data_IF_147455918291
#
_entry.id   IF_147455918291
#
_cell.length_a   1.000
_cell.length_b   1.000
_cell.length_c   1.000
_cell.angle_alpha   90.00
_cell.angle_beta   90.00
_cell.angle_gamma   90.00
#
_symmetry.space_group_name_H-M   'P 1'
#
loop_
_entity.id
_entity.type
_entity.pdbx_description
1 polymer ?
#
# COMPACT_ATOMS: atom_id res chain seq x y z
N UNK A 1 -6.27 -28.00 9.94
CA UNK A 1 -5.07 -27.10 10.56
C UNK A 1 -3.56 -27.16 10.04
N UNK A 2 -3.03 -28.62 10.29
CA UNK A 2 -1.45 -28.82 10.46
C UNK A 2 -0.60 -28.10 8.84
N UNK A 3 -1.33 -27.52 8.06
CA UNK A 3 0.10 -27.06 7.02
C UNK A 3 -0.23 -25.65 7.17
N UNK A 4 -1.10 -24.78 7.97
CA UNK A 4 -0.74 -23.73 8.41
C UNK A 4 0.30 -23.62 9.84
N UNK A 5 0.17 -24.18 10.89
CA UNK A 5 0.62 -24.47 11.61
C UNK A 5 2.50 -24.97 11.31
N UNK A 6 2.77 -25.66 10.45
CA UNK A 6 4.18 -25.87 9.88
C UNK A 6 4.47 -24.89 9.68
N UNK A 7 3.97 -23.90 8.38
CA UNK A 7 4.35 -22.97 8.44
C UNK A 7 4.08 -21.19 8.88
N UNK A 8 3.86 -21.37 10.43
CA UNK A 8 4.12 -20.39 11.48
C UNK A 8 5.92 -20.26 10.96
N UNK A 9 6.26 -18.95 11.11
CA UNK A 9 7.45 -17.97 11.52
C UNK A 9 7.89 -17.91 13.03
N UNK A 10 8.85 -18.99 12.88
CA UNK A 10 9.35 -19.08 14.35
C UNK A 10 9.86 -17.76 15.40
N UNK A 11 9.86 -16.69 14.40
CA UNK A 11 10.93 -15.56 14.95
C UNK A 11 10.00 -14.57 15.50
N UNK A 12 9.15 -14.62 15.05
CA UNK A 12 7.25 -13.81 15.21
C UNK A 12 7.27 -13.52 16.96
N UNK A 13 7.08 -12.60 17.12
CA UNK A 13 6.84 -12.08 18.45
C UNK A 13 5.41 -12.83 18.75
N UNK A 14 5.72 -13.26 19.99
CA UNK A 14 4.09 -13.59 20.32
C UNK A 14 3.13 -12.33 20.71
N UNK A 15 1.50 -13.15 20.78
CA UNK A 15 0.35 -12.31 20.99
C UNK A 15 0.07 -12.06 22.81
N UNK A 16 -0.60 -11.82 22.85
CA UNK A 16 -1.25 -12.06 24.70
C UNK A 16 -1.03 -13.33 24.98
N UNK A 17 -1.22 -14.51 24.48
CA UNK A 17 -1.32 -15.59 24.82
C UNK A 17 0.42 -15.92 25.11
N UNK A 18 1.71 -15.02 24.58
CA UNK A 18 2.75 -15.62 25.35
C UNK A 18 3.36 -16.62 24.86
N UNK A 19 2.70 -17.51 23.38
CA UNK A 19 2.95 -18.58 23.13
C UNK A 19 3.74 -18.47 21.96
N UNK A 20 5.48 -18.75 21.94
CA UNK A 20 5.86 -18.28 20.73
C UNK A 20 5.77 -19.47 19.25
N UNK A 21 6.05 -18.43 17.72
CA UNK A 21 5.17 -19.04 17.30
C UNK A 21 6.76 -20.10 16.63
N UNK A 22 7.64 -20.64 17.13
CA UNK A 22 8.68 -21.70 17.43
C UNK A 22 7.24 -23.20 18.41
N UNK A 23 7.25 -22.82 18.87
CA UNK A 23 6.15 -24.10 20.11
C UNK A 23 5.30 -24.44 18.76
N UNK A 24 4.04 -23.52 18.46
CA UNK A 24 3.23 -23.61 17.41
C UNK A 24 3.73 -24.62 16.08
N UNK A 25 4.98 -24.45 15.44
CA UNK A 25 5.79 -25.36 14.49
C UNK A 25 6.03 -26.40 14.87
N UNK A 26 6.26 -26.77 16.24
CA UNK A 26 7.11 -28.21 16.47
C UNK A 26 6.43 -28.69 16.64
N UNK A 27 5.11 -28.08 17.84
CA UNK A 27 3.73 -29.07 17.99
C UNK A 27 2.91 -29.26 16.87
N UNK A 28 3.28 -28.89 15.73
CA UNK A 28 1.98 -29.04 14.57
C UNK A 28 1.27 -29.80 14.53
N UNK A 29 1.85 -31.18 14.69
CA UNK A 29 1.36 -32.45 14.71
C UNK A 29 -0.12 -32.65 15.61
N UNK A 30 0.53 -32.46 16.71
CA UNK A 30 -0.32 -32.80 17.91
C UNK A 30 -1.56 -31.64 17.90
N UNK A 31 -0.83 -30.24 17.91
CA UNK A 31 -1.89 -29.31 18.02
C UNK A 31 -2.91 -29.08 16.57
N UNK A 32 -2.63 -30.15 15.87
CA UNK A 32 -3.51 -29.52 14.51
C UNK A 32 -5.09 -29.90 14.88
N UNK A 33 -5.51 -30.97 15.39
CA UNK A 33 -6.95 -31.69 15.45
C UNK A 33 -7.35 -30.93 16.59
N UNK A 34 -6.71 -30.36 17.72
CA UNK A 34 -7.20 -29.84 18.65
C UNK A 34 -7.86 -28.07 18.04
N UNK A 35 -6.70 -27.69 17.68
CA UNK A 35 -7.28 -26.19 16.79
C UNK A 35 -8.19 -26.69 15.41
N UNK A 36 -8.18 -27.34 15.03
CA UNK A 36 -9.58 -27.95 13.99
C UNK A 36 -11.01 -27.54 14.50
N UNK A 37 -10.82 -28.55 15.54
CA UNK A 37 -12.60 -28.50 16.30
C UNK A 37 -12.51 -27.01 16.58
N UNK A 38 -11.46 -26.13 17.68
CA UNK A 38 -12.13 -25.00 18.29
C UNK A 38 -12.37 -24.42 17.00
N UNK A 39 -11.34 -24.05 15.89
CA UNK A 39 -12.01 -23.27 14.67
C UNK A 39 -13.33 -23.67 14.23
N UNK A 40 -13.82 -24.88 14.15
CA UNK A 40 -14.48 -25.17 13.51
C UNK A 40 -16.41 -24.83 14.22
N UNK A 41 -15.59 -25.29 15.69
CA UNK A 41 -16.98 -24.65 16.82
C UNK A 41 -16.95 -23.16 16.88
N UNK A 42 -15.81 -22.45 16.71
CA UNK A 42 -15.78 -20.86 16.44
C UNK A 42 -16.94 -20.50 14.92
N UNK A 43 -16.45 -21.33 14.23
CA UNK A 43 -17.12 -20.79 13.18
C UNK A 43 -18.89 -21.36 13.08
N UNK A 44 -19.07 -22.53 13.41
CA UNK A 44 -20.65 -23.03 13.18
C UNK A 44 -21.16 -22.24 14.61
N UNK A 45 -21.10 -21.27 15.78
CA UNK A 45 -21.22 -20.84 16.40
C UNK A 45 -21.48 -19.26 16.60
N UNK A 46 -20.58 -18.77 15.19
CA UNK A 46 -19.89 -17.73 14.71
C UNK A 46 -19.88 -16.17 15.55
N UNK A 47 -18.84 -17.02 16.49
CA UNK A 47 -18.11 -16.50 17.89
C UNK A 47 -16.45 -16.84 17.76
N UNK A 48 -15.81 -15.83 18.01
CA UNK A 48 -14.40 -15.96 18.46
C UNK A 48 -13.82 -15.94 19.34
N UNK A 49 -12.88 -16.90 20.02
CA UNK A 49 -13.03 -17.07 21.44
C UNK A 49 -11.88 -15.49 21.86
N UNK A 50 -12.50 -15.50 23.26
CA UNK A 50 -12.17 -14.28 23.53
C UNK A 50 -10.94 -13.91 23.90
N UNK A 51 -10.04 -15.34 24.35
CA UNK A 51 -8.55 -14.84 24.24
C UNK A 51 -8.13 -14.78 22.98
N UNK A 52 -8.21 -15.93 22.07
CA UNK A 52 -8.04 -14.97 20.57
C UNK A 52 -8.00 -13.78 19.64
N UNK A 53 -9.59 -13.12 20.57
CA UNK A 53 -8.98 -11.72 20.12
C UNK A 53 -8.50 -10.46 20.97
N UNK A 54 -7.98 -11.19 22.05
CA UNK A 54 -7.24 -10.35 22.77
C UNK A 54 -5.76 -9.53 22.39
N UNK A 55 -5.85 -8.42 22.29
CA UNK A 55 -4.90 -7.79 21.50
C UNK A 55 -3.58 -6.90 22.34
N UNK A 56 -2.30 -7.29 22.33
CA UNK A 56 -1.41 -6.04 22.81
C UNK A 56 -1.28 -5.07 21.57
N UNK A 57 -1.33 -3.92 22.00
CA UNK A 57 -0.64 -2.89 21.29
C UNK A 57 0.62 -2.34 21.23
N UNK A 58 1.34 -2.64 20.65
CA UNK A 58 2.81 -2.24 20.63
C UNK A 58 3.64 -0.97 19.80
N UNK A 59 3.47 0.14 19.95
CA UNK A 59 3.63 1.57 19.46
C UNK A 59 5.07 1.72 18.90
N UNK A 60 4.95 1.63 17.26
CA UNK A 60 6.41 1.54 16.93
C UNK A 60 6.24 2.92 15.98
N UNK A 61 7.94 3.83 16.59
CA UNK A 61 7.65 4.65 15.90
C UNK A 61 7.77 5.04 13.94
N UNK A 62 7.51 5.72 13.39
CA UNK A 62 6.58 6.05 11.90
C UNK A 62 8.08 6.56 11.42
N UNK A 63 8.60 7.57 12.31
CA UNK A 63 10.18 8.41 11.98
C UNK A 63 10.88 8.38 12.69
N UNK A 64 12.02 8.98 12.78
CA UNK A 64 13.26 8.77 13.81
C UNK A 64 13.18 9.53 14.71
N UNK A 65 12.78 10.69 14.98
CA UNK A 65 12.69 11.70 15.69
C UNK A 65 11.14 11.91 16.01
N UNK A 66 10.51 11.40 17.18
CA UNK A 66 9.61 11.66 17.72
C UNK A 66 8.92 12.76 18.06
N UNK A 67 8.26 13.12 17.92
CA UNK A 67 7.50 14.66 18.72
C UNK A 67 6.55 14.78 18.78
N UNK A 68 5.54 14.22 18.71
CA UNK A 68 3.55 13.72 18.74
C UNK A 68 3.54 12.06 19.21
N UNK A 69 2.17 11.46 19.83
CA UNK A 69 1.64 10.49 19.67
C UNK A 69 1.25 9.93 18.37
N UNK A 70 1.14 10.93 17.29
CA UNK A 70 0.60 10.47 15.83
C UNK A 70 1.67 10.49 15.19
N UNK A 71 3.11 10.51 15.56
CA UNK A 71 4.28 9.93 15.09
C UNK A 71 4.33 7.94 15.34
N UNK A 72 3.83 7.72 16.38
CA UNK A 72 3.73 6.53 16.63
C UNK A 72 2.95 4.88 15.57
N UNK A 73 3.03 4.32 15.21
CA UNK A 73 1.84 2.91 14.43
C UNK A 73 1.96 2.40 15.89
N UNK A 74 0.17 2.08 16.00
CA UNK A 74 -0.15 1.15 16.96
C UNK A 74 -0.22 -0.30 16.29
N UNK A 75 0.62 -0.81 16.46
CA UNK A 75 1.17 -2.52 16.19
C UNK A 75 0.35 -3.55 17.09
N UNK A 76 -0.61 -4.25 16.43
CA UNK A 76 -1.42 -4.65 17.02
C UNK A 76 -0.61 -6.24 17.38
N UNK A 77 -0.72 -7.02 18.11
CA UNK A 77 0.05 -8.25 18.60
C UNK A 77 -1.39 -9.21 18.91
N UNK A 78 -1.75 -9.79 18.27
CA UNK A 78 -2.98 -11.03 18.45
C UNK A 78 -1.91 -12.09 18.17
N UNK A 79 -2.38 -13.05 19.17
CA UNK A 79 -2.24 -14.38 19.26
C UNK A 79 -1.50 -15.35 17.43
N UNK A 80 -0.75 -16.11 17.66
CA UNK A 80 0.06 -16.31 16.70
C UNK A 80 -0.98 -17.77 15.98
N UNK A 81 -1.79 -17.98 17.18
CA UNK A 81 -2.40 -19.05 16.54
C UNK A 81 -4.00 -18.29 15.91
N UNK A 82 -4.32 -17.31 16.30
CA UNK A 82 -5.77 -16.08 15.59
C UNK A 82 -5.01 -16.11 13.92
N UNK A 83 -3.60 -15.60 14.42
CA UNK A 83 -3.11 -15.41 12.90
C UNK A 83 -3.33 -16.51 11.70
N UNK A 84 -3.10 -17.78 12.67
CA UNK A 84 -3.74 -19.05 11.42
C UNK A 84 -5.08 -19.43 11.06
N UNK A 85 -5.70 -18.68 11.92
CA UNK A 85 -7.41 -18.94 11.77
C UNK A 85 -7.48 -17.90 10.62
N UNK A 86 -7.41 -16.76 10.75
CA UNK A 86 -7.77 -15.57 9.62
C UNK A 86 -7.01 -16.09 8.69
N UNK A 87 -5.71 -16.62 8.55
CA UNK A 87 -5.63 -16.86 7.32
C UNK A 87 -6.16 -18.34 6.57
N UNK A 88 -6.84 -19.04 6.93
CA UNK A 88 -8.19 -20.06 7.09
C UNK A 88 -8.82 -19.40 6.38
N UNK A 89 -9.68 -18.40 7.02
CA UNK A 89 -10.79 -17.61 7.11
C UNK A 89 -11.02 -16.52 5.78
N UNK A 90 -9.40 -15.70 5.06
CA UNK A 90 -9.34 -15.10 4.68
C UNK A 90 -9.31 -15.67 3.10
N UNK A 91 -8.62 -17.39 3.15
CA UNK A 91 -8.61 -18.23 2.17
C UNK A 91 -10.00 -18.45 1.39
N UNK A 92 -10.99 -19.20 2.44
CA UNK A 92 -11.90 -18.91 2.13
C UNK A 92 -12.82 -18.36 1.84
N UNK A 93 -13.02 -16.52 2.30
CA UNK A 93 -13.63 -15.58 1.47
C UNK A 93 -12.93 -15.41 0.09
N UNK A 94 -11.56 -15.57 -0.26
CA UNK A 94 -11.00 -15.06 -1.44
C UNK A 94 -11.58 -16.45 -2.31
N UNK A 95 -12.13 -17.94 -1.77
CA UNK A 95 -12.78 -17.90 -2.49
C UNK A 95 -14.28 -17.90 -3.18
N UNK A 96 -14.96 -17.21 -2.71
CA UNK A 96 -16.20 -16.68 -2.80
C UNK A 96 -16.24 -15.10 -3.43
N UNK A 97 -15.13 -14.63 -3.28
CA UNK A 97 -15.29 -12.97 -3.87
C UNK A 97 -14.60 -13.49 -5.81
N UNK A 98 -15.25 -12.53 -6.99
CA UNK A 98 -14.94 -12.91 -7.88
C UNK A 98 -13.03 -12.01 -7.49
N UNK A 99 -12.61 -12.64 -8.74
CA UNK A 99 -10.81 -12.84 -9.20
C UNK A 99 -10.64 -10.70 -9.83
N UNK A 100 -12.21 -10.48 -10.61
CA UNK A 100 -11.85 -9.13 -10.57
C UNK A 100 -12.50 -7.97 -9.48
N UNK A 101 -12.35 -8.37 -8.39
CA UNK A 101 -13.02 -7.36 -7.09
C UNK A 101 -12.02 -6.51 -7.41
N UNK A 102 -12.72 -5.06 -7.43
CA UNK A 102 -11.59 -3.32 -7.07
C UNK A 102 -10.86 -3.77 -7.79
N UNK A 103 -10.31 -2.87 -9.27
CA UNK A 103 -8.94 -3.28 -10.05
C UNK A 103 -8.40 -2.22 -9.83
N UNK A 104 -8.42 -1.03 -9.24
CA UNK A 104 -7.92 0.22 -8.70
C UNK A 104 -7.26 0.36 -7.58
N UNK A 105 -7.77 -1.01 -6.66
CA UNK A 105 -7.11 -0.98 -5.40
C UNK A 105 -5.95 -2.00 -5.60
N UNK A 106 -4.97 -0.99 -5.59
CA UNK A 106 -3.24 -1.92 -6.14
C UNK A 106 -2.75 -2.62 -4.57
N UNK A 107 -3.40 -1.78 -3.43
CA UNK A 107 -3.15 -2.45 -2.19
C UNK A 107 -3.59 -3.78 -1.68
N UNK A 108 -2.78 -4.53 -1.08
CA UNK A 108 -3.51 -5.77 -0.70
C UNK A 108 -3.60 -7.01 -1.49
N UNK A 109 -3.54 -6.78 -2.61
CA UNK A 109 -3.79 -7.45 -3.80
C UNK A 109 -2.44 -8.63 -4.10
N UNK A 110 -2.79 -9.76 -4.26
CA UNK A 110 -1.42 -10.19 -5.33
C UNK A 110 -0.75 -9.65 -6.61
N UNK A 111 0.34 -10.04 -6.77
CA UNK A 111 0.69 -9.26 -8.00
C UNK A 111 0.32 -7.87 -8.35
N UNK A 112 -0.25 -7.29 -7.31
CA UNK A 112 -0.23 -5.46 -7.31
C UNK A 112 0.92 -4.84 -6.50
N UNK A 113 1.48 -3.60 -7.25
CA UNK A 113 2.28 -3.36 -5.97
C UNK A 113 2.60 -1.76 -6.45
N UNK A 114 3.15 -0.79 -5.41
CA UNK A 114 3.69 0.28 -5.41
C UNK A 114 3.81 0.78 -6.66
N UNK A 115 4.84 -0.07 -7.84
CA UNK A 115 4.76 0.42 -9.50
C UNK A 115 4.20 0.57 -9.86
N UNK A 116 3.04 -0.47 -9.82
CA UNK A 116 1.14 -0.39 -10.40
C UNK A 116 0.57 0.85 -9.95
N UNK A 117 0.88 1.28 -8.83
CA UNK A 117 -0.14 2.14 -8.51
C UNK A 117 0.17 3.45 -8.98
N UNK A 118 1.45 3.57 -8.89
CA UNK A 118 2.00 4.73 -9.48
C UNK A 118 2.16 5.13 -11.24
N UNK A 119 2.63 3.76 -11.74
CA UNK A 119 2.76 3.41 -13.38
C UNK A 119 0.78 3.49 -13.74
N UNK A 120 -0.13 3.49 -12.72
CA UNK A 120 -1.27 3.96 -13.10
C UNK A 120 -1.97 5.25 -13.07
N UNK A 121 -1.60 5.38 -12.06
CA UNK A 121 -1.55 7.05 -11.88
C UNK A 121 -1.40 7.59 -12.98
N UNK A 122 0.14 7.32 -13.30
CA UNK A 122 1.16 8.23 -14.61
C UNK A 122 0.24 7.96 -16.00
N UNK A 123 -0.42 6.59 -15.90
CA UNK A 123 -0.97 6.27 -17.47
C UNK A 123 -2.54 6.94 -17.33
N UNK A 124 -3.41 6.87 -16.47
CA UNK A 124 -4.54 7.38 -16.24
C UNK A 124 -4.68 8.71 -16.20
N UNK A 125 -3.58 9.69 -15.86
CA UNK A 125 -3.00 10.92 -16.16
C UNK A 125 -2.68 11.41 -17.03
N UNK A 126 -2.82 10.34 -18.28
CA UNK A 126 -2.58 10.60 -19.98
C UNK A 126 -3.50 9.36 -20.55
N UNK A 127 -4.05 9.06 -20.31
CA UNK A 127 -5.13 8.09 -20.83
C UNK A 127 -6.43 7.94 -20.41
N UNK A 128 -7.97 7.93 -20.74
CA UNK A 128 -9.04 7.56 -19.76
C UNK A 128 -10.10 6.82 -20.47
N UNK A 129 -10.94 6.20 -19.28
CA UNK A 129 -11.98 5.57 -19.25
C UNK A 129 -11.55 4.28 -18.17
N UNK A 130 -12.58 3.57 -17.46
CA UNK A 130 -14.24 3.44 -16.85
C UNK A 130 -14.84 4.05 -15.90
N UNK A 131 -16.18 3.28 -15.29
CA UNK A 131 -16.54 3.70 -14.24
C UNK A 131 -16.84 2.66 -13.05
N UNK A 132 -17.48 2.92 -12.50
CA UNK A 132 -19.02 2.32 -11.11
C UNK A 132 -18.68 2.28 -9.65
N UNK A 133 -20.16 1.58 -8.89
CA UNK A 133 -20.65 2.78 -7.44
C UNK A 133 -20.14 1.50 -6.42
N UNK A 134 -20.82 2.17 -5.34
CA UNK A 134 -21.19 1.79 -3.98
C UNK A 134 -21.91 1.80 -2.73
N UNK A 135 -22.13 0.92 -1.69
CA UNK A 135 -22.57 1.09 -0.55
C UNK A 135 -22.17 0.09 0.60
N UNK A 136 -22.03 0.35 2.21
CA UNK A 136 -21.80 -0.30 3.53
C UNK A 136 -21.16 -1.34 4.04
N UNK A 137 -20.10 -1.33 4.63
CA UNK A 137 -19.49 -2.78 4.82
C UNK A 137 -20.06 -3.90 5.19
N UNK A 138 -20.46 -4.21 5.86
CA UNK A 138 -21.95 -5.63 6.12
C UNK A 138 -22.75 -6.17 5.18
N UNK A 139 -22.98 -5.02 4.78
CA UNK A 139 -24.25 -4.89 3.36
C UNK A 139 -23.57 -4.95 1.93
N UNK A 140 -22.09 -4.60 2.08
CA UNK A 140 -21.19 -5.43 1.18
C UNK A 140 -20.98 -6.60 0.92
N UNK A 141 -20.26 -7.32 2.04
CA UNK A 141 -20.41 -8.69 2.78
C UNK A 141 -21.41 -9.46 1.68
N UNK A 142 -22.53 -9.09 2.36
CA UNK A 142 -24.10 -10.06 2.21
C UNK A 142 -24.24 -9.20 0.41
N UNK A 143 -24.18 -8.16 0.25
CA UNK A 143 -24.05 -8.20 -1.58
C UNK A 143 -23.27 -8.80 -2.25
N UNK A 144 -21.85 -8.91 -2.44
CA UNK A 144 -21.12 -9.80 -2.75
C UNK A 144 -20.93 -11.36 -2.11
N UNK A 145 -22.59 -11.59 -2.18
CA UNK A 145 -22.61 -13.26 -1.70
C UNK A 145 -22.19 -13.75 -0.67
N UNK A 146 -21.18 -13.36 0.30
CA UNK A 146 -21.16 -13.97 1.82
C UNK A 146 -22.00 -14.64 2.34
N UNK A 147 -22.15 -15.23 3.32
CA UNK A 147 -22.80 -16.43 4.44
C UNK A 147 -23.03 -15.59 5.22
N UNK A 148 -24.48 -15.64 5.65
CA UNK A 148 -24.82 -14.64 6.60
C UNK A 148 -23.82 -15.14 7.47
N UNK A 149 -23.69 -16.37 8.53
CA UNK A 149 -22.64 -16.86 9.45
C UNK A 149 -21.13 -16.52 9.21
N UNK A 150 -20.85 -16.09 8.28
CA UNK A 150 -19.39 -15.73 7.87
C UNK A 150 -19.74 -14.01 7.92
N UNK A 151 -20.27 -13.08 7.60
CA UNK A 151 -20.54 -11.92 8.09
C UNK A 151 -21.04 -12.19 9.91
N UNK A 152 -21.54 -12.66 10.01
CA UNK A 152 -21.73 -12.49 11.53
C UNK A 152 -20.27 -13.15 12.38
N UNK A 153 -19.51 -13.72 12.11
CA UNK A 153 -18.44 -13.82 12.47
C UNK A 153 -16.90 -12.96 12.31
N UNK A 154 -17.31 -12.03 11.16
CA UNK A 154 -16.58 -11.07 10.87
C UNK A 154 -17.02 -9.64 11.79
N UNK A 155 -18.66 -9.63 12.01
CA UNK A 155 -18.71 -8.49 12.45
C UNK A 155 -18.59 -8.62 14.43
N UNK A 156 -17.99 -10.25 14.50
CA UNK A 156 -18.00 -10.61 15.91
C UNK A 156 -16.34 -10.60 16.21
N UNK A 157 -15.63 -10.49 15.12
CA UNK A 157 -14.14 -10.26 15.18
C UNK A 157 -13.90 -9.15 14.72
N UNK A 158 -14.74 -8.24 14.40
CA UNK A 158 -14.68 -6.76 14.27
C UNK A 158 -15.14 -5.58 15.83
N UNK A 159 -15.64 -6.44 16.97
CA UNK A 159 -16.56 -5.66 17.76
C UNK A 159 -16.10 -6.60 19.35
N UNK A 160 -16.10 -5.67 20.26
CA UNK A 160 -15.69 -6.45 21.69
C UNK A 160 -14.22 -6.87 21.79
N UNK A 161 -13.13 -5.90 21.19
CA UNK A 161 -12.22 -6.27 21.15
C UNK A 161 -11.14 -5.90 22.53
N UNK A 162 -11.09 -6.22 23.53
CA UNK A 162 -10.14 -5.46 24.50
C UNK A 162 -8.48 -5.90 23.99
N UNK A 163 -7.99 -4.14 24.47
CA UNK A 163 -6.78 -3.88 23.91
C UNK A 163 -5.98 -3.48 24.70
N UNK A 164 -4.83 -3.83 25.21
CA UNK A 164 -3.72 -2.65 26.37
C UNK A 164 -2.72 -2.46 25.37
N UNK A 165 -1.97 -1.33 25.84
CA UNK A 165 -0.91 -0.65 25.16
C UNK A 165 0.19 -1.37 25.83
N UNK A 166 1.31 -1.86 25.47
CA UNK A 166 2.69 -2.25 26.33
C UNK A 166 4.14 -1.46 25.60
N UNK A 167 5.01 -0.95 26.44
CA UNK A 167 5.49 0.55 26.45
C UNK A 167 6.83 -0.12 27.74
N UNK A 168 7.63 -1.08 26.65
CA UNK A 168 8.74 -1.78 27.66
C UNK A 168 8.59 -2.77 28.08
N UNK A 169 8.16 -2.85 29.71
CA UNK A 169 7.68 -4.21 30.64
C UNK A 169 6.31 -3.58 31.55
N UNK A 170 5.96 -2.46 31.19
CA UNK A 170 4.67 -1.55 31.32
C UNK A 170 3.58 -1.97 30.39
N UNK A 171 2.02 -2.39 31.20
CA UNK A 171 0.96 -2.58 30.73
C UNK A 171 0.34 -1.07 30.57
N UNK A 172 -0.61 -0.60 30.05
CA UNK A 172 -1.74 0.17 30.37
C UNK A 172 -3.04 -0.89 30.71
N UNK A 173 -3.94 -0.34 31.37
CA UNK A 173 -5.36 -0.97 31.61
C UNK A 173 -6.10 -1.32 30.61
N UNK A 174 -6.76 -1.88 30.26
CA UNK A 174 -7.72 -2.78 29.27
C UNK A 174 -8.39 -1.69 28.54
N UNK A 175 -8.64 -1.60 27.53
CA UNK A 175 -9.44 -0.57 26.89
C UNK A 175 -10.81 -1.83 25.68
N UNK A 176 -11.99 -1.51 25.49
CA UNK A 176 -12.61 -2.18 24.90
C UNK A 176 -12.84 -1.37 23.69
N UNK A 177 -12.35 -2.07 22.47
CA UNK A 177 -12.65 -1.31 20.69
C UNK A 177 -14.24 -2.02 19.98
N UNK A 178 -14.82 -1.53 19.86
CA UNK A 178 -15.82 -1.74 18.83
C UNK A 178 -15.76 -1.36 17.21
N UNK A 179 -14.70 -0.63 17.03
CA UNK A 179 -14.80 0.44 15.88
C UNK A 179 -13.15 -0.54 14.73
N UNK A 180 -13.12 -0.05 14.03
CA UNK A 180 -11.80 -0.27 12.83
C UNK A 180 -11.45 -1.62 12.76
N UNK A 181 -10.54 -1.96 12.05
CA UNK A 181 -9.89 -3.36 11.90
C UNK A 181 -8.00 -3.20 12.60
N UNK A 182 -8.05 -3.96 13.45
CA UNK A 182 -6.37 -4.11 13.85
C UNK A 182 -5.44 -4.26 12.97
N UNK A 183 -4.77 -3.09 13.22
CA UNK A 183 -3.55 -2.73 12.45
C UNK A 183 -2.31 -4.11 12.81
N UNK A 184 -2.31 -5.03 11.88
CA UNK A 184 -1.41 -5.88 11.76
C UNK A 184 -2.02 -7.51 11.89
N UNK A 185 -3.28 -7.24 12.19
CA UNK A 185 -3.70 -8.37 11.74
C UNK A 185 -3.75 -9.01 10.43
N UNK A 186 -4.21 -10.68 10.05
CA UNK A 186 -3.78 -11.00 8.75
C UNK A 186 -5.32 -10.63 8.14
N UNK A 187 -6.66 -10.65 8.66
CA UNK A 187 -7.72 -10.44 7.86
C UNK A 187 -8.52 -8.40 7.46
N UNK A 188 -7.44 -7.60 8.76
CA UNK A 188 -7.86 -6.28 8.24
C UNK A 188 -7.59 -5.90 6.68
N UNK A 189 -6.47 -6.44 6.57
CA UNK A 189 -6.11 -5.31 4.64
C UNK A 189 -7.11 -6.01 4.10
N UNK A 190 -8.13 -7.11 4.20
CA UNK A 190 -9.05 -7.28 3.23
C UNK A 190 -10.28 -6.91 3.46
N UNK A 191 -10.52 -6.72 4.97
CA UNK A 191 -11.84 -5.81 5.19
C UNK A 191 -11.58 -4.46 4.55
N UNK A 192 -10.31 -4.17 5.13
CA UNK A 192 -10.43 -2.67 4.38
C UNK A 192 -10.47 -2.40 2.68
N UNK A 193 -9.95 -3.40 2.18
CA UNK A 193 -10.43 -3.41 0.75
C UNK A 193 -11.46 -3.54 0.23
N UNK A 194 -12.65 -4.57 0.82
CA UNK A 194 -13.84 -4.77 1.46
C UNK A 194 -14.27 -3.06 1.37
N UNK A 195 -14.04 -2.56 2.53
CA UNK A 195 -14.74 -1.26 2.56
C UNK A 195 -14.62 -0.86 2.00
N UNK A 196 -13.27 -0.28 1.02
CA UNK A 196 -13.25 0.85 -0.29
C UNK A 196 -13.53 -0.27 -1.26
N UNK A 197 -14.02 -1.01 -1.38
CA UNK A 197 -14.13 -1.71 -2.89
C UNK A 197 -15.18 -1.11 -3.90
N UNK A 198 -15.72 -0.43 -3.96
CA UNK A 198 -16.52 0.82 -4.39
C UNK A 198 -16.41 2.16 -4.72
N UNK A 199 -15.30 2.69 -3.95
CA UNK A 199 -14.93 4.01 -3.70
C UNK A 199 -14.17 4.10 -5.25
N UNK A 200 -15.26 4.55 -6.07
CA UNK A 200 -14.74 4.84 -7.38
C UNK A 200 -15.21 6.17 -7.98
N UNK A 201 -15.04 6.46 -9.41
CA UNK A 201 -15.25 8.18 -9.90
C UNK A 201 -16.85 7.75 -10.36
N UNK A 202 -17.29 8.93 -10.21
CA UNK A 202 -19.03 9.20 -10.73
C UNK A 202 -18.47 9.70 -12.01
N UNK A 203 -17.64 10.31 -12.60
CA UNK A 203 -16.99 10.97 -13.44
C UNK A 203 -16.36 10.79 -13.90
N UNK A 204 -16.59 9.99 -15.55
CA UNK A 204 -15.55 9.20 -16.68
C UNK A 204 -14.24 10.22 -16.82
N UNK A 205 -14.29 11.73 -16.41
CA UNK A 205 -13.16 12.51 -16.67
C UNK A 205 -12.30 12.35 -15.31
N UNK A 206 -12.67 11.36 -14.23
CA UNK A 206 -12.10 11.30 -12.93
C UNK A 206 -11.82 9.93 -12.49
N UNK A 207 -10.69 9.62 -11.87
CA UNK A 207 -10.55 8.24 -11.08
C UNK A 207 -9.75 8.46 -9.83
N UNK A 208 -10.41 7.36 -9.52
CA UNK A 208 -9.72 7.23 -7.95
C UNK A 208 -9.40 5.79 -7.44
N UNK A 209 -8.11 6.31 -7.15
CA UNK A 209 -6.95 4.96 -7.29
C UNK A 209 -6.36 4.86 -5.40
N UNK A 210 -6.62 3.65 -5.18
CA UNK A 210 -6.43 3.03 -4.22
C UNK A 210 -5.45 2.56 -4.12
N UNK A 211 -4.63 3.35 -2.61
CA UNK A 211 -3.29 1.88 -1.84
C UNK A 211 -3.22 1.66 -0.47
N UNK A 212 -4.09 1.68 -0.10
CA UNK A 212 -4.59 1.12 1.31
C UNK A 212 -5.25 2.74 1.38
N UNK A 213 -4.84 3.25 3.01
CA UNK A 213 -5.48 4.29 3.38
C UNK A 213 -4.98 5.67 2.59
N UNK A 214 -3.87 5.41 1.58
CA UNK A 214 -3.48 6.64 0.70
C UNK A 214 -4.57 6.17 -0.53
N UNK A 215 -5.16 7.27 -1.09
CA UNK A 215 -6.55 7.80 -2.48
C UNK A 215 -6.17 8.83 -2.99
N UNK A 216 -5.62 8.37 -3.75
CA UNK A 216 -5.60 9.52 -4.91
C UNK A 216 -6.71 9.72 -6.40
N UNK A 217 -7.11 10.94 -6.22
CA UNK A 217 -7.92 11.74 -7.00
C UNK A 217 -7.25 12.07 -7.90
N UNK A 218 -7.42 11.43 -9.59
CA UNK A 218 -7.19 12.04 -10.61
C UNK A 218 -8.05 12.86 -11.77
N UNK A 219 -8.56 14.01 -11.83
CA UNK A 219 -8.91 15.12 -12.67
C UNK A 219 -8.48 15.64 -13.90
N UNK A 220 -9.60 15.49 -14.76
CA UNK A 220 -9.31 15.90 -15.95
C UNK A 220 -9.62 17.25 -15.98
N UNK A 221 -9.18 18.25 -16.24
CA UNK A 221 -9.67 19.97 -16.23
C UNK A 221 -9.80 20.10 -17.75
N UNK A 222 -10.99 20.79 -18.48
CA UNK A 222 -11.31 20.55 -19.95
C UNK A 222 -11.44 22.20 -19.89
N UNK A 223 -11.45 23.32 -20.52
CA UNK A 223 -11.58 24.42 -20.85
C UNK A 223 -11.49 25.43 -19.46
N UNK A 224 -10.42 25.19 -18.44
CA UNK A 224 -10.56 25.67 -17.40
C UNK A 224 -12.04 25.40 -16.48
N UNK A 225 -12.80 24.14 -16.93
CA UNK A 225 -13.64 23.92 -15.71
C UNK A 225 -13.20 22.70 -15.30
N UNK A 226 -13.55 22.75 -14.15
CA UNK A 226 -12.92 21.84 -12.90
C UNK A 226 -13.84 20.98 -12.38
N UNK A 227 -15.10 21.65 -12.22
CA UNK A 227 -16.81 21.35 -11.90
C UNK A 227 -16.63 19.66 -11.40
N UNK A 228 -16.25 18.83 -12.24
CA UNK A 228 -16.39 17.43 -11.87
C UNK A 228 -15.53 16.93 -11.30
N UNK A 229 -14.31 17.64 -11.39
CA UNK A 229 -13.18 17.16 -9.96
C UNK A 229 -13.68 17.60 -8.78
N UNK A 230 -14.03 18.85 -8.82
CA UNK A 230 -14.50 19.39 -7.18
C UNK A 230 -15.66 18.77 -6.46
N UNK A 231 -15.92 18.44 -7.49
CA UNK A 231 -17.47 18.04 -6.97
C UNK A 231 -17.35 16.12 -6.69
N UNK A 232 -16.64 15.55 -7.19
CA UNK A 232 -15.71 14.16 -7.04
C UNK A 232 -14.99 14.16 -5.62
N UNK A 233 -14.17 15.15 -5.37
CA UNK A 233 -13.66 15.49 -4.16
C UNK A 233 -14.76 15.67 -3.12
N UNK A 234 -15.55 16.47 -3.12
CA UNK A 234 -17.16 16.38 -2.12
C UNK A 234 -17.73 15.27 -1.93
N UNK A 235 -17.81 14.40 -2.90
CA UNK A 235 -18.96 13.30 -3.06
C UNK A 235 -18.12 12.16 -1.86
N UNK A 236 -16.43 12.15 -2.48
CA UNK A 236 -15.44 11.15 -1.84
C UNK A 236 -15.41 11.87 -0.33
N UNK A 237 -15.62 12.97 -0.32
CA UNK A 237 -15.78 13.80 1.39
C UNK A 237 -16.96 13.62 2.12
N UNK A 238 -17.87 13.14 1.46
CA UNK A 238 -19.39 12.86 2.00
C UNK A 238 -19.69 11.49 2.46
N UNK A 239 -18.85 10.51 1.10
CA UNK A 239 -18.40 8.98 0.94
C UNK A 239 -17.42 8.54 2.12
N UNK A 240 -16.81 9.25 2.46
CA UNK A 240 -16.21 9.40 3.82
C UNK A 240 -16.81 8.90 4.88
N UNK A 241 -17.24 10.38 5.28
CA UNK A 241 -18.08 10.42 6.08
C UNK A 241 -19.30 9.69 6.43
N UNK A 242 -19.82 9.02 5.39
CA UNK A 242 -20.56 8.17 5.10
C UNK A 242 -20.70 6.89 5.99
N UNK A 243 -19.28 6.20 5.67
CA UNK A 243 -18.43 5.20 5.81
C UNK A 243 -17.56 4.78 7.03
N UNK A 244 -17.71 6.10 7.72
CA UNK A 244 -17.21 6.25 8.75
C UNK A 244 -15.55 6.49 9.04
N UNK A 245 -15.05 6.94 7.84
CA UNK A 245 -13.64 7.68 7.24
C UNK A 245 -13.38 9.42 7.86
N UNK A 246 -12.50 9.60 8.10
CA UNK A 246 -11.86 10.42 8.27
C UNK A 246 -10.88 11.22 7.67
N UNK A 247 -11.03 12.19 6.99
CA UNK A 247 -10.01 12.71 5.60
C UNK A 247 -8.89 13.70 6.49
N UNK A 248 -7.69 13.22 6.47
CA UNK A 248 -6.73 14.42 6.81
C UNK A 248 -6.33 15.35 6.20
N UNK A 249 -6.81 16.54 6.35
CA UNK A 249 -7.10 17.77 5.20
C UNK A 249 -5.04 18.73 4.85
N UNK A 250 -4.88 18.32 6.17
CA UNK A 250 -3.47 19.12 6.40
C UNK A 250 -2.35 17.98 5.11
N UNK A 251 -2.29 16.57 5.71
CA UNK A 251 -1.51 16.02 4.29
C UNK A 251 -2.06 16.00 3.19
N UNK A 252 -3.21 16.25 2.95
CA UNK A 252 -3.64 16.10 1.58
C UNK A 252 -2.87 17.30 0.91
N UNK A 253 -2.65 16.96 -0.32
CA UNK A 253 -1.94 18.26 -1.21
C UNK A 253 -2.57 18.14 -2.73
N UNK A 254 -3.03 18.94 -2.94
CA UNK A 254 -3.83 19.14 -4.36
C UNK A 254 -2.54 19.61 -5.42
N UNK A 255 -1.88 18.56 -6.61
CA UNK A 255 -0.92 19.19 -7.43
C UNK A 255 -1.77 19.60 -8.71
N UNK A 256 -0.93 20.38 -9.44
CA UNK A 256 -1.64 20.89 -10.67
C UNK A 256 -0.62 20.28 -11.73
N UNK A 257 -1.08 19.57 -13.05
CA UNK A 257 0.23 19.03 -14.40
C UNK A 257 -0.67 19.89 -15.27
N UNK A 258 -0.08 21.39 -15.67
CA UNK A 258 -0.31 21.84 -16.89
C UNK A 258 0.78 22.63 -17.85
N UNK A 259 0.23 21.76 -19.19
CA UNK A 259 1.58 21.75 -19.61
C UNK A 259 1.01 22.44 -21.02
N UNK A 260 0.18 23.59 -20.66
CA UNK A 260 -0.74 24.92 -21.98
C UNK A 260 0.36 25.90 -21.52
N UNK A 261 0.74 26.50 -22.69
CA UNK A 261 1.51 27.72 -22.57
C UNK A 261 1.42 29.28 -21.87
N UNK A 262 -0.09 28.87 -21.79
CA UNK A 262 -0.84 30.09 -20.65
C UNK A 262 -1.60 28.85 -19.68
N UNK A 263 -0.75 28.79 -18.73
CA UNK A 263 -1.24 28.48 -17.04
C UNK A 263 -1.79 29.53 -16.77
N UNK A 264 -3.14 28.88 -15.95
CA UNK A 264 -4.41 30.00 -15.11
C UNK A 264 -3.86 29.57 -13.81
N UNK A 265 -4.73 30.58 -13.26
CA UNK A 265 -4.72 30.65 -12.08
C UNK A 265 -5.71 29.38 -11.39
N UNK A 266 -5.53 29.07 -10.55
CA UNK A 266 -5.63 27.50 -10.09
C UNK A 266 -6.36 28.07 -8.36
N UNK A 267 -7.66 28.47 -8.33
CA UNK A 267 -8.14 28.30 -6.98
C UNK A 267 -7.70 27.22 -5.95
N UNK A 268 -7.52 27.16 -4.79
CA UNK A 268 -7.31 25.81 -4.09
C UNK A 268 -8.72 25.23 -4.00
N UNK A 269 -8.55 24.16 -3.60
CA UNK A 269 -9.68 23.01 -3.27
C UNK A 269 -9.95 23.49 -1.91
N UNK A 270 -11.05 23.18 -1.55
CA UNK A 270 -12.23 23.04 -0.14
C UNK A 270 -12.30 21.81 0.49
N UNK A 271 -11.95 21.46 1.66
CA UNK A 271 -12.52 20.26 2.07
C UNK A 271 -12.91 20.87 3.51
N UNK A 272 -14.23 20.09 3.85
CA UNK A 272 -14.59 20.98 5.83
C UNK A 272 -14.17 22.16 5.54
N UNK A 273 -14.56 23.31 5.06
CA UNK A 273 -13.92 24.75 5.12
C UNK A 273 -13.18 24.88 4.79
N UNK A 274 -11.64 23.71 5.00
CA UNK A 274 -10.27 23.91 5.12
C UNK A 274 -9.52 24.30 3.51
N UNK A 275 -8.94 24.97 3.67
CA UNK A 275 -7.65 25.01 2.16
C UNK A 275 -6.69 23.69 1.83
N UNK A 276 -6.93 23.34 1.22
CA UNK A 276 -5.95 22.19 0.63
C UNK A 276 -4.70 23.08 -0.10
N UNK A 277 -3.53 22.56 0.22
CA UNK A 277 -2.20 22.99 -0.33
C UNK A 277 -1.96 22.86 -1.53
N UNK A 278 -2.39 23.46 -2.05
CA UNK A 278 -1.53 23.23 -3.86
C UNK A 278 -0.05 23.32 -4.01
N UNK A 279 0.74 22.25 -4.30
CA UNK A 279 2.14 22.25 -3.68
C UNK A 279 2.37 21.67 -5.83
N UNK A 280 3.49 22.26 -6.04
CA UNK A 280 4.43 21.95 -7.33
C UNK A 280 5.32 20.19 -6.97
N UNK A 281 5.31 19.79 -6.09
CA UNK A 281 5.75 18.44 -6.07
C UNK A 281 5.68 17.85 -4.49
N UNK A 282 4.93 16.65 -4.85
CA UNK A 282 4.37 15.34 -3.54
C UNK A 282 5.12 14.46 -3.48
N UNK A 283 4.47 14.23 -2.51
CA UNK A 283 5.56 12.47 -2.28
C UNK A 283 4.75 11.28 -2.37
N UNK A 284 4.09 10.38 -3.91
CA UNK A 284 3.06 9.86 -3.38
C UNK A 284 3.47 7.77 -3.54
N UNK A 285 3.54 7.67 -2.33
CA UNK A 285 3.86 5.76 -2.28
C UNK A 285 5.63 5.86 -2.31
N UNK A 286 6.37 6.94 -1.97
CA UNK A 286 7.49 6.32 -1.34
C UNK A 286 8.72 7.82 -2.60
N UNK A 287 7.57 8.24 -4.00
CA UNK A 287 7.92 8.32 -5.45
C UNK A 287 7.80 9.92 -4.80
N UNK A 288 9.14 10.85 -5.42
CA UNK A 288 8.66 12.35 -5.25
C UNK A 288 7.77 12.48 -6.67
N UNK A 289 6.63 12.79 -7.14
CA UNK A 289 5.99 13.61 -8.28
C UNK A 289 5.99 15.18 -8.06
N UNK A 290 6.34 15.56 -9.61
CA UNK A 290 6.51 16.87 -9.69
C UNK A 290 5.26 17.22 -10.54
N UNK A 291 4.84 18.35 -10.72
CA UNK A 291 3.65 19.21 -11.78
C UNK A 291 4.17 19.26 -13.15
N UNK A 292 5.47 19.36 -13.68
CA UNK A 292 6.04 19.50 -14.84
C UNK A 292 6.69 17.92 -14.76
N UNK A 293 6.15 16.97 -14.53
CA UNK A 293 7.09 15.44 -14.52
C UNK A 293 8.29 15.05 -14.16
N UNK A 294 8.72 16.21 -14.04
CA UNK A 294 10.60 16.38 -14.06
C UNK A 294 10.97 15.43 -12.68
N UNK A 295 11.61 14.39 -12.58
CA UNK A 295 12.25 13.45 -11.77
C UNK A 295 13.41 13.64 -10.51
N UNK A 296 13.92 14.97 -10.87
CA UNK A 296 15.42 15.08 -10.50
C UNK A 296 14.63 15.31 -8.73
N UNK A 297 13.81 15.81 -8.46
CA UNK A 297 13.39 15.81 -6.95
C UNK A 297 13.55 13.93 -6.14
N UNK A 298 13.15 13.63 -6.93
CA UNK A 298 13.05 12.02 -6.80
C UNK A 298 14.15 11.00 -6.66
N UNK A 299 15.29 11.16 -8.04
CA UNK A 299 16.98 10.58 -8.39
C UNK A 299 17.58 11.51 -7.40
N UNK A 300 17.69 12.86 -7.16
CA UNK A 300 17.88 13.39 -5.61
C UNK A 300 17.96 12.83 -4.52
N UNK A 301 16.76 12.65 -3.80
CA UNK A 301 16.27 12.09 -3.12
C UNK A 301 17.11 10.30 -2.81
N UNK A 302 16.37 9.63 -3.71
CA UNK A 302 17.20 8.46 -4.22
C UNK A 302 18.80 8.35 -3.93
N UNK A 303 19.17 9.01 -4.55
CA UNK A 303 20.93 9.01 -4.60
C UNK A 303 21.33 9.81 -3.36
N UNK A 304 20.90 10.81 -2.59
CA UNK A 304 21.40 10.45 -1.11
C UNK A 304 21.43 9.59 0.03
N UNK A 305 20.03 9.19 -0.32
CA UNK A 305 20.05 7.65 0.62
C UNK A 305 20.81 6.39 0.19
N UNK A 306 21.39 6.51 -1.10
CA UNK A 306 21.58 5.65 -1.52
C UNK A 306 23.41 5.79 -1.44
N UNK A 307 23.99 7.18 -1.29
CA UNK A 307 24.95 7.35 -0.73
C UNK A 307 25.16 7.27 0.98
N UNK A 308 24.32 7.84 1.25
CA UNK A 308 24.67 7.31 3.03
C UNK A 308 25.15 5.51 3.17
N UNK A 309 24.36 4.99 2.19
CA UNK A 309 24.01 3.34 2.65
C UNK A 309 25.47 2.74 2.06
N UNK A 310 26.75 3.77 0.66
CA UNK A 310 27.75 3.76 -0.11
C UNK A 310 28.31 3.81 1.30
N UNK A 311 28.37 4.90 2.18
CA UNK A 311 29.55 4.85 3.68
C UNK A 311 29.40 3.48 4.39
N UNK A 312 28.13 2.98 4.19
CA UNK A 312 28.11 1.91 5.35
C UNK A 312 29.13 0.37 4.74
N UNK A 313 28.53 0.07 3.40
CA UNK A 313 29.33 -0.61 2.51
C UNK A 313 31.07 -0.40 2.21
N UNK A 314 31.35 0.62 2.19
CA UNK A 314 32.90 1.28 2.53
C UNK A 314 33.02 0.61 3.92
N UNK A 315 32.50 0.61 5.13
CA UNK A 315 32.78 0.51 6.29
C UNK A 315 32.82 -1.17 6.45
N UNK A 316 32.26 -1.64 5.35
CA UNK A 316 32.13 -3.54 5.70
C UNK A 316 33.13 -3.82 5.34
N UNK A 317 33.72 -2.96 3.45
CA UNK A 317 34.96 -3.33 3.01
C UNK A 317 36.09 -3.32 4.00
N UNK A 318 36.84 -1.75 4.75
CA UNK A 318 37.25 -2.10 5.39
C UNK A 318 37.31 -2.89 6.49
N UNK A 319 36.34 -3.52 7.51
CA UNK A 319 36.56 -4.51 8.16
C UNK A 319 36.98 -5.93 7.48
N UNK A 320 37.14 -5.90 6.00
CA UNK A 320 37.78 -6.84 5.52
C UNK A 320 36.75 -8.22 5.28
N UNK A 321 35.20 -7.67 5.29
CA UNK A 321 34.46 -8.87 4.65
C UNK A 321 34.67 -9.19 3.50
N UNK A 322 34.19 -10.64 3.38
CA UNK A 322 34.24 -11.25 1.80
C UNK A 322 33.33 -10.36 0.98
N UNK A 323 34.02 -10.23 -0.59
CA UNK A 323 32.85 -10.02 -1.64
C UNK A 323 31.37 -10.15 -1.30
N UNK A 324 30.70 -11.70 -1.22
CA UNK A 324 29.82 -12.02 -1.12
C UNK A 324 28.47 -11.56 0.05
N UNK A 325 29.27 -11.09 0.99
CA UNK A 325 29.15 -10.69 1.80
C UNK A 325 28.32 -9.30 1.50
N UNK A 326 29.27 -8.08 0.86
CA UNK A 326 29.39 -6.93 0.64
C UNK A 326 28.32 -7.19 -1.17
N UNK A 327 28.13 -7.81 -1.60
CA UNK A 327 27.39 -7.90 -2.75
C UNK A 327 26.17 -8.62 -2.11
N UNK A 328 26.08 -8.91 -1.22
CA UNK A 328 24.51 -9.09 0.04
C UNK A 328 24.01 -7.44 0.64
N UNK A 329 24.92 -7.31 0.66
CA UNK A 329 24.59 -6.37 1.48
C UNK A 329 23.96 -5.13 0.61
N UNK A 330 25.15 -4.58 -0.86
CA UNK A 330 24.85 -3.96 -1.95
C UNK A 330 23.18 -3.84 -2.54
N UNK A 331 22.78 -5.68 -2.40
CA UNK A 331 21.61 -6.37 -3.07
C UNK A 331 20.44 -5.83 -2.70
N UNK A 332 20.26 -5.89 -0.96
CA UNK A 332 19.77 -6.00 0.36
C UNK A 332 19.34 -4.00 0.31
N UNK A 333 20.68 -3.15 0.21
CA UNK A 333 20.27 -1.91 0.84
C UNK A 333 20.78 -0.91 -0.02
N UNK A 334 21.71 -0.96 -1.30
CA UNK A 334 21.65 0.10 -1.93
C UNK A 334 21.24 -0.19 -3.52
N UNK A 335 20.95 -1.26 -3.91
CA UNK A 335 20.16 -1.54 -4.96
C UNK A 335 18.57 -1.95 -4.94
N UNK A 336 18.31 -1.90 -3.92
CA UNK A 336 16.73 -2.12 -3.29
C UNK A 336 16.34 -0.70 -3.04
N UNK A 337 17.33 0.28 -3.12
CA UNK A 337 16.52 1.72 -3.10
C UNK A 337 16.72 2.66 -4.55
N UNK A 338 17.72 1.82 -5.23
CA UNK A 338 17.88 2.25 -6.38
C UNK A 338 16.87 1.68 -7.64
N UNK A 339 16.20 0.58 -7.38
CA UNK A 339 15.23 -0.21 -8.14
C UNK A 339 13.61 0.04 -7.87
N UNK A 340 13.66 0.85 -6.66
CA UNK A 340 12.80 1.39 -5.74
C UNK A 340 11.34 1.90 -6.98
N UNK A 341 10.71 1.04 -7.09
CA UNK A 341 9.57 2.26 -8.25
C UNK A 341 10.61 2.29 -9.55
N UNK A 342 11.27 1.54 -10.15
CA UNK A 342 12.46 2.55 -10.98
C UNK A 342 11.32 2.82 -12.67
N UNK A 343 10.94 1.56 -13.11
CA UNK A 343 9.85 1.18 -14.08
C UNK A 343 9.06 2.41 -14.40
N UNK A 344 8.70 3.18 -12.92
CA UNK A 344 7.62 4.19 -13.50
C UNK A 344 8.31 4.91 -13.82
N UNK A 345 9.59 5.89 -13.47
CA UNK A 345 10.61 6.87 -13.14
C UNK A 345 11.59 7.08 -13.94
N UNK A 346 12.76 6.00 -14.29
CA UNK A 346 13.72 5.59 -14.80
C UNK A 346 14.25 5.73 -16.14
N UNK A 347 12.38 5.66 -16.92
CA UNK A 347 12.50 5.62 -18.50
C UNK A 347 12.29 7.23 -18.59
N UNK A 348 11.83 8.43 -17.88
CA UNK A 348 11.85 9.62 -17.94
C UNK A 348 12.95 10.47 -17.25
N UNK A 349 13.84 9.73 -17.31
CA UNK A 349 14.87 10.43 -16.37
C UNK A 349 15.66 10.77 -17.30
N UNK A 350 16.73 12.56 -16.99
CA UNK A 350 17.42 13.09 -17.68
C UNK A 350 18.68 12.47 -17.97
N UNK A 351 19.67 12.53 -19.08
CA UNK A 351 20.43 12.12 -19.26
C UNK A 351 22.02 11.90 -17.91
N UNK A 352 21.78 13.59 -17.33
CA UNK A 352 21.84 13.87 -16.05
C UNK A 352 22.11 13.27 -14.80
N UNK A 353 20.54 12.63 -14.56
CA UNK A 353 19.75 12.12 -13.77
C UNK A 353 20.43 10.47 -13.65
N UNK A 354 20.46 9.83 -15.12
CA UNK A 354 20.85 8.49 -15.12
C UNK A 354 22.31 8.42 -14.97
N UNK A 355 23.24 9.37 -15.32
CA UNK A 355 24.26 9.59 -15.00
C UNK A 355 24.75 9.35 -13.70
N UNK A 356 24.22 10.25 -12.63
CA UNK A 356 23.93 10.04 -11.25
C UNK A 356 23.98 8.74 -10.18
N UNK A 357 23.08 7.89 -11.20
CA UNK A 357 22.85 6.98 -10.25
C UNK A 357 23.71 5.96 -10.92
N UNK A 358 23.84 6.27 -12.04
CA UNK A 358 25.04 5.17 -12.51
C UNK A 358 26.54 5.31 -11.80
N UNK A 359 26.66 6.76 -11.37
CA UNK A 359 28.26 6.97 -10.35
C UNK A 359 27.93 6.00 -9.30
N UNK A 360 26.58 5.83 -8.22
CA UNK A 360 26.78 5.15 -6.84
C UNK A 360 26.94 3.07 -7.77
N UNK A 361 26.24 3.34 -9.01
CA UNK A 361 26.50 1.53 -8.89
C UNK A 361 27.68 1.60 -9.35
N UNK A 362 28.71 1.83 -10.21
CA UNK A 362 29.98 1.72 -10.01
C UNK A 362 30.83 2.35 -9.01
N UNK A 363 30.59 3.01 -8.08
CA UNK A 363 31.20 3.46 -6.62
C UNK A 363 31.07 2.14 -5.92
N UNK A 364 30.06 1.34 -5.79
CA UNK A 364 29.80 0.18 -5.40
C UNK A 364 30.35 -0.82 -6.14
N UNK A 365 30.59 -1.25 -7.02
CA UNK A 365 31.72 -2.27 -7.60
C UNK A 365 32.58 -1.70 -7.41
N UNK A 366 33.60 -0.62 -7.43
CA UNK A 366 35.05 -0.39 -7.08
C UNK A 366 34.98 -1.35 -6.00
N UNK A 367 34.11 -0.73 -4.46
CA UNK A 367 34.09 -1.56 -3.04
C UNK A 367 34.04 -3.00 -3.40
N UNK A 368 33.12 -3.22 -3.63
CA UNK A 368 33.06 -5.26 -3.64
C UNK A 368 34.27 -5.66 -4.47
N UNK A 369 34.80 -4.89 -5.62
CA UNK A 369 35.78 -5.55 -6.71
C UNK A 369 35.29 -6.26 -7.71
N UNK A 370 33.63 -6.54 -8.01
CA UNK A 370 32.79 -7.29 -8.65
C UNK A 370 32.14 -6.55 -9.69
N UNK A 371 32.13 -6.79 -11.00
CA UNK A 371 31.15 -6.14 -12.29
C UNK A 371 29.67 -6.15 -11.70
N UNK A 372 28.85 -5.01 -11.16
CA UNK A 372 27.54 -4.91 -11.29
C UNK A 372 26.61 -4.39 -12.29
N UNK A 373 25.70 -4.92 -12.31
CA UNK A 373 24.39 -4.46 -13.99
C UNK A 373 24.41 -3.12 -13.17
N UNK A 374 24.39 -2.41 -14.61
CA UNK A 374 23.95 -1.05 -14.37
C UNK A 374 23.07 -0.65 -13.91
N UNK A 375 22.50 0.55 -13.69
CA UNK A 375 21.28 1.31 -13.45
C UNK A 375 20.06 1.02 -14.71
N UNK A 376 20.56 1.17 -15.94
CA UNK A 376 19.98 0.28 -16.94
C UNK A 376 19.36 -0.79 -17.31
N UNK A 377 20.31 -1.78 -17.42
CA UNK A 377 20.35 -3.08 -16.84
C UNK A 377 19.15 -3.41 -15.98
N UNK A 378 19.51 -3.12 -14.35
CA UNK A 378 18.06 -3.46 -13.59
C UNK A 378 17.09 -2.67 -13.65
N UNK A 379 16.80 -1.59 -14.76
CA UNK A 379 15.43 -0.89 -15.45
C UNK A 379 15.00 -1.86 -16.23
N UNK A 380 15.70 -2.33 -17.17
CA UNK A 380 15.01 -3.02 -18.40
C UNK A 380 15.04 -4.25 -18.10
N UNK A 381 15.72 -5.05 -16.84
CA UNK A 381 14.91 -6.51 -16.17
C UNK A 381 13.67 -6.26 -15.18
N UNK A 382 14.00 -4.75 -14.91
CA UNK A 382 12.58 -4.60 -14.19
C UNK A 382 11.15 -4.86 -15.14
N UNK A 383 11.41 -3.74 -15.92
CA UNK A 383 10.55 -3.43 -16.92
C UNK A 383 9.92 -5.10 -17.76
N UNK A 384 10.67 -5.84 -18.41
CA UNK A 384 10.53 -7.07 -18.99
C UNK A 384 9.98 -7.58 -17.65
N UNK A 385 10.35 -8.12 -16.43
CA UNK A 385 9.66 -9.31 -15.36
C UNK A 385 8.21 -8.18 -15.10
N UNK A 386 7.95 -6.28 -15.25
CA UNK A 386 6.56 -5.95 -15.00
C UNK A 386 5.90 -6.48 -16.06
N UNK A 387 6.24 -6.36 -16.85
CA UNK A 387 5.03 -6.46 -18.87
C UNK A 387 4.75 -8.11 -18.45
N UNK A 388 5.45 -9.43 -18.46
CA UNK A 388 5.47 -10.10 -18.50
C UNK A 388 4.11 -10.48 -16.80
N UNK A 389 4.51 -10.01 -16.02
CA UNK A 389 3.47 -10.33 -15.11
C UNK A 389 1.92 -9.56 -14.67
N UNK A 390 2.19 -8.55 -16.00
CA UNK A 390 0.75 -7.50 -16.28
C UNK A 390 0.14 -8.81 -17.59
N UNK A 391 0.76 -9.19 -18.67
CA UNK A 391 0.83 -10.90 -19.31
C UNK A 391 -0.19 -11.50 -19.10
N UNK A 392 0.24 -11.88 -18.07
CA UNK A 392 0.31 -13.06 -17.26
C UNK A 392 -0.79 -13.12 -16.60
N UNK A 393 -1.22 -11.89 -16.32
CA UNK A 393 -2.64 -11.69 -15.08
C UNK A 393 -3.49 -10.63 -15.91
N UNK A 394 -4.64 -11.68 -16.60
CA UNK A 394 -5.59 -10.66 -17.13
C UNK A 394 -6.43 -9.77 -15.70
N UNK A 395 -6.09 -10.15 -14.90
CA UNK A 395 -7.08 -8.76 -14.28
C UNK A 395 -5.71 -7.97 -13.72
N UNK A 396 -5.31 -7.65 -13.83
CA UNK A 396 -4.55 -6.21 -14.28
C UNK A 396 -5.16 -5.53 -14.87
N UNK A 397 -5.33 -3.91 -14.31
CA UNK A 397 -5.68 -2.64 -14.90
C UNK A 397 -5.58 -2.78 -16.69
N UNK A 398 -3.66 -2.48 -16.44
CA UNK A 398 -2.82 -2.36 -17.81
C UNK A 398 -3.17 -3.65 -18.76
N UNK A 399 -3.70 -4.90 -18.29
CA UNK A 399 -3.57 -6.05 -19.28
C UNK A 399 -3.77 -5.80 -20.75
N UNK A 400 -5.59 -4.74 -20.97
CA UNK A 400 -6.04 -4.99 -21.87
C UNK A 400 -5.35 -3.65 -22.77
N UNK A 401 -4.31 -3.02 -22.14
CA UNK A 401 -3.50 -2.13 -22.84
C UNK A 401 -2.26 -2.71 -23.30
N UNK A 402 -1.54 -4.11 -23.30
CA UNK A 402 -0.61 -5.15 -23.33
C UNK A 402 -0.89 -5.53 -24.70
N UNK A 403 -1.87 -5.24 -25.18
CA UNK A 403 -2.60 -5.94 -26.68
C UNK A 403 -3.02 -5.22 -27.53
N UNK A 404 -3.51 -3.71 -27.53
CA UNK A 404 -3.61 -2.43 -28.62
C UNK A 404 -2.38 -1.98 -28.77
N UNK A 405 -2.41 -1.86 -30.13
CA UNK A 405 -1.38 -1.38 -30.76
C UNK A 405 -1.38 0.53 -30.44
N UNK A 406 -0.55 0.89 -29.90
CA UNK A 406 -0.49 2.71 -30.03
C UNK A 406 -1.19 2.96 -30.92
N UNK A 407 -2.59 3.29 -31.59
CA UNK A 407 -3.09 4.13 -32.41
C UNK A 407 -3.98 4.98 -31.97
N UNK A 408 -2.93 6.14 -31.26
CA UNK A 408 -3.25 7.33 -30.93
C UNK A 408 -2.95 8.76 -31.48
N UNK A 409 -3.51 9.37 -32.25
CA UNK A 409 -3.31 10.58 -32.74
C UNK A 409 -3.49 11.68 -31.46
N UNK A 410 -2.77 12.86 -30.76
CA UNK A 410 -2.25 13.93 -30.18
C UNK A 410 -3.82 14.78 -30.15
N UNK A 411 -4.71 14.56 -29.29
CA UNK A 411 -5.91 15.57 -29.34
C UNK A 411 -5.49 16.68 -28.20
N UNK A 412 -6.14 17.85 -28.21
CA UNK A 412 -5.44 19.20 -28.17
C UNK A 412 -5.23 19.58 -26.35
N UNK A 413 -4.06 20.14 -25.77
CA UNK A 413 -3.56 20.03 -24.77
C UNK A 413 -4.76 20.04 -23.18
N UNK A 414 -4.87 19.20 -22.01
CA UNK A 414 -5.42 19.65 -21.28
C UNK A 414 -4.56 19.55 -19.72
N UNK A 415 -5.44 20.05 -18.77
CA UNK A 415 -5.18 20.09 -17.51
C UNK A 415 -5.54 19.13 -16.96
N UNK A 416 -4.62 17.97 -15.65
CA UNK A 416 -4.74 17.04 -14.97
C UNK A 416 -4.49 17.93 -13.10
N UNK A 417 -5.07 17.48 -12.38
CA UNK A 417 -4.95 17.96 -10.65
C UNK A 417 -5.37 16.00 -10.48
N UNK A 418 -3.91 15.94 -9.82
CA UNK A 418 -3.36 14.90 -8.98
C UNK A 418 -3.47 15.18 -7.23
N UNK A 419 -4.54 14.50 -6.53
CA UNK A 419 -4.98 14.78 -5.00
C UNK A 419 -4.45 13.75 -4.68
N UNK A 420 -3.57 13.52 -3.33
CA UNK A 420 -3.20 12.51 -2.37
C UNK A 420 -3.95 12.83 -1.40
N UNK A 421 -4.81 12.30 -1.40
CA UNK A 421 -6.13 11.80 0.15
C UNK A 421 -4.96 11.12 1.21
N UNK A 422 -5.28 11.62 2.48
CA UNK A 422 -4.74 10.70 3.89
C UNK A 422 -5.84 10.31 4.44
N UNK A 423 -6.37 8.99 4.04
CA UNK A 423 -7.36 8.74 5.54
C UNK A 423 -6.47 8.66 6.43
N UNK A 424 -7.31 9.07 7.68
CA UNK A 424 -6.45 9.07 9.28
C UNK A 424 -7.52 7.59 9.78
N UNK A 425 -6.57 6.60 10.63
CA UNK A 425 -7.07 5.49 11.77
C UNK A 425 -7.97 6.51 12.96
#
# INVERSE_FOLDING_TARGET
>A
MKKTLCRVNPQKSAGTDNIPGRVLRECAEQLADVFTDIFNISLSSTVVPMCLKTTTIVPMPKKSAVSCLNDYCPVALTPIVMKCFERLVMRHIKTQLPSSLDPLQFAYHPNRSTDDAITTTLHLSLTHLDNMDTYHLIEKLSLLGLNTSLCNWILDFLTGRPQSVRIKNSLSSTTTLSTGAPQGCVLSPLLFTLLTHNCAAMHSSNHIIKFANDTTVVGLISKNDGSAYREEVQRLTAWCKANSLSLNVDKTKEMVVDFRRAQSDHSPLFINESSVEIVKSTKFLGVHLAENLNWLLNTTSISKKAQQRLYFLWRLRKAHLPPPILTMFYRGTIKSVLSSCITAWFGNCTVSDRKTLQRIVRTAEKIIGFSLPSITDMYTTRCIRKANSIVDDPTHPSHTHTHTPLTHTLHPPAIWKEMVLNFQD
#
